data_IF_684091359544
#
_entry.id   IF_684091359544
#
_cell.length_a   1.000
_cell.length_b   1.000
_cell.length_c   1.000
_cell.angle_alpha   90.00
_cell.angle_beta   90.00
_cell.angle_gamma   90.00
#
_symmetry.space_group_name_H-M   'P 1'
#
loop_
_entity.id
_entity.type
_entity.pdbx_description
1 polymer ?
#
# COMPACT_ATOMS: atom_id res chain seq x y z
N UNK A 1 -9.43 16.46 13.51
CA UNK A 1 -9.94 15.63 12.27
C UNK A 1 -8.89 14.33 12.42
N UNK A 2 -9.34 12.74 11.69
CA UNK A 2 -9.59 11.59 11.48
C UNK A 2 -7.49 11.59 11.03
N UNK A 3 -6.58 11.32 12.06
CA UNK A 3 -5.68 10.66 11.18
C UNK A 3 -5.59 9.61 9.92
N UNK A 4 -5.39 9.74 8.75
CA UNK A 4 -5.49 8.98 7.42
C UNK A 4 -3.99 7.89 7.82
N UNK A 5 -3.97 6.82 7.77
CA UNK A 5 -2.89 5.73 8.20
C UNK A 5 -3.18 4.98 6.35
N UNK A 6 -2.43 4.90 5.85
CA UNK A 6 -2.30 4.67 4.25
C UNK A 6 -1.27 3.51 4.34
N UNK A 7 -1.90 2.13 3.74
CA UNK A 7 -0.88 1.44 3.88
C UNK A 7 -0.81 1.25 2.22
N UNK A 8 0.88 0.99 1.95
CA UNK A 8 0.82 0.89 0.08
C UNK A 8 1.27 -0.43 0.26
N UNK A 9 0.67 -0.57 -0.92
CA UNK A 9 1.00 -2.05 -1.09
C UNK A 9 1.87 -1.89 -2.41
N UNK A 10 2.59 -3.28 -2.62
CA UNK A 10 4.07 -3.39 -3.36
C UNK A 10 3.93 -2.46 -4.32
N UNK A 11 3.18 -2.29 -5.44
CA UNK A 11 2.84 -1.80 -6.61
C UNK A 11 3.01 -0.45 -6.57
N UNK A 12 2.31 -0.07 -5.30
CA UNK A 12 2.38 1.16 -5.33
C UNK A 12 4.44 1.92 -4.93
N UNK A 13 4.97 1.18 -4.04
CA UNK A 13 6.55 1.41 -3.67
C UNK A 13 7.17 1.76 -5.46
N UNK A 14 6.80 0.17 -5.77
CA UNK A 14 7.12 0.12 -7.30
C UNK A 14 6.81 1.37 -8.48
N UNK A 15 5.56 1.50 -8.47
CA UNK A 15 5.26 2.76 -9.31
C UNK A 15 6.13 4.33 -8.49
N UNK A 16 5.75 4.36 -7.96
CA UNK A 16 6.04 5.55 -7.18
C UNK A 16 7.97 5.86 -7.86
N UNK A 17 8.44 5.04 -7.43
CA UNK A 17 10.23 4.99 -8.01
C UNK A 17 10.17 4.95 -9.01
N UNK A 18 9.19 4.13 -10.07
CA UNK A 18 9.35 4.16 -11.59
C UNK A 18 9.20 5.18 -12.23
N UNK A 19 8.26 5.54 -11.73
CA UNK A 19 7.30 6.87 -12.07
C UNK A 19 7.21 8.28 -11.58
N UNK A 20 8.09 9.09 -11.50
CA UNK A 20 8.39 9.87 -10.17
C UNK A 20 7.36 11.13 -10.23
N UNK A 21 6.82 11.35 -11.43
CA UNK A 21 5.34 12.03 -11.70
C UNK A 21 4.41 11.69 -11.48
N UNK A 22 4.18 10.18 -11.19
CA UNK A 22 2.80 10.04 -11.55
C UNK A 22 2.08 10.38 -9.89
N UNK A 23 0.92 9.66 -9.87
CA UNK A 23 0.27 9.89 -8.54
C UNK A 23 0.39 9.00 -7.73
N UNK A 24 1.04 7.82 -7.73
CA UNK A 24 2.11 6.92 -6.29
C UNK A 24 2.94 7.82 -5.90
N UNK A 25 4.04 8.24 -6.77
CA UNK A 25 4.83 9.27 -5.92
C UNK A 25 4.26 10.31 -5.37
N UNK A 26 3.60 11.20 -6.40
CA UNK A 26 2.62 12.21 -5.22
C UNK A 26 2.10 11.41 -4.15
N UNK A 27 1.63 10.49 -3.73
CA UNK A 27 1.35 10.07 -2.63
C UNK A 27 2.63 9.80 -1.39
N UNK A 28 3.73 9.43 -1.66
CA UNK A 28 4.53 9.69 -0.77
C UNK A 28 5.02 10.90 -0.60
N UNK A 29 4.76 11.77 -1.70
CA UNK A 29 5.11 13.41 -1.48
C UNK A 29 4.25 13.41 -0.28
N UNK A 30 3.18 13.38 -0.30
CA UNK A 30 2.15 13.81 1.11
C UNK A 30 3.02 13.09 2.35
N UNK A 31 2.86 12.10 1.94
CA UNK A 31 3.91 11.36 3.61
C UNK A 31 4.96 11.96 3.92
N UNK A 32 5.94 12.31 3.18
CA UNK A 32 7.00 13.06 3.44
C UNK A 32 6.65 14.44 3.90
N UNK A 33 5.70 14.96 3.07
CA UNK A 33 5.16 16.60 3.86
C UNK A 33 4.00 16.41 5.57
N UNK A 34 4.04 15.22 5.79
CA UNK A 34 3.37 14.81 6.98
C UNK A 34 1.82 15.24 6.71
N UNK A 35 0.96 14.99 6.07
CA UNK A 35 -0.22 15.23 5.75
C UNK A 35 -1.16 13.49 5.83
N UNK A 36 0.01 12.63 5.75
CA UNK A 36 -0.73 11.25 5.78
C UNK A 36 0.26 10.20 6.40
N UNK A 37 -0.04 9.56 7.42
CA UNK A 37 1.03 8.68 8.30
C UNK A 37 0.82 6.99 6.86
N UNK A 38 2.35 7.11 6.30
CA UNK A 38 2.29 5.60 4.95
C UNK A 38 2.65 4.80 6.27
N UNK A 39 2.31 3.51 5.64
CA UNK A 39 2.55 2.34 6.10
C UNK A 39 3.04 1.61 5.16
N UNK A 40 3.78 0.62 5.57
CA UNK A 40 4.04 -0.78 4.56
C UNK A 40 4.73 -1.74 5.29
N UNK A 41 4.79 -3.01 4.39
CA UNK A 41 5.33 -4.33 4.94
C UNK A 41 7.06 -4.77 4.64
N UNK A 42 7.82 -5.05 5.20
CA UNK A 42 8.95 -6.14 4.82
C UNK A 42 8.31 -6.95 3.75
N UNK A 43 7.18 -7.62 3.56
CA UNK A 43 7.12 -8.53 2.24
C UNK A 43 6.82 -7.30 1.36
N UNK A 44 5.94 -6.29 1.22
CA UNK A 44 5.58 -5.19 0.16
C UNK A 44 6.89 -5.08 -0.40
N UNK A 45 8.17 -4.49 0.46
CA UNK A 45 9.12 -3.65 0.13
C UNK A 45 9.86 -4.72 -0.69
N UNK A 46 10.20 -6.12 -0.39
CA UNK A 46 10.83 -7.14 -0.97
C UNK A 46 10.58 -7.15 -2.35
N UNK A 47 9.03 -7.10 -2.43
CA UNK A 47 8.25 -7.48 -3.85
C UNK A 47 8.91 -6.51 -4.54
N UNK A 48 8.10 -5.36 -4.20
CA UNK A 48 8.67 -3.92 -4.50
C UNK A 48 10.36 -3.50 -5.48
N UNK A 49 11.16 -4.12 -4.44
CA UNK A 49 12.64 -3.92 -4.68
C UNK A 49 12.84 -5.03 -5.87
N UNK A 50 12.05 -6.24 -5.94
CA UNK A 50 12.62 -7.40 -6.89
C UNK A 50 12.22 -6.77 -8.00
N UNK A 51 10.83 -6.34 -8.39
CA UNK A 51 10.00 -5.75 -9.70
C UNK A 51 11.15 -4.70 -10.01
N UNK A 52 11.69 -3.72 -9.06
CA UNK A 52 12.67 -3.03 -9.63
C UNK A 52 14.51 -3.43 -10.24
N UNK A 53 14.32 -4.27 -9.35
CA UNK A 53 15.63 -5.14 -9.93
C UNK A 53 15.29 -5.71 -11.00
N UNK A 54 14.34 -6.20 -11.33
CA UNK A 54 14.15 -6.72 -13.17
C UNK A 54 13.75 -6.02 -13.56
N UNK A 55 12.91 -4.63 -13.81
CA UNK A 55 12.25 -3.87 -14.76
C UNK A 55 13.05 -2.46 -14.50
N UNK A 56 13.78 -1.92 -13.40
CA UNK A 56 14.10 -0.25 -13.56
C UNK A 56 15.35 -0.91 -12.66
N UNK A 57 16.52 -1.26 -12.27
CA UNK A 57 17.68 -0.81 -11.40
C UNK A 57 17.88 0.24 -11.06
N UNK A 58 18.08 1.09 -11.50
CA UNK A 58 18.13 2.66 -11.57
C UNK A 58 17.15 3.21 -10.31
N UNK A 59 16.13 2.48 -10.52
CA UNK A 59 14.86 3.23 -9.71
C UNK A 59 15.10 3.02 -8.14
N UNK A 60 16.10 1.68 -7.61
CA UNK A 60 16.02 1.35 -6.12
C UNK A 60 16.39 2.45 -5.55
N UNK A 61 17.37 3.51 -5.87
CA UNK A 61 17.91 4.43 -5.03
C UNK A 61 16.58 5.32 -4.65
N UNK A 62 15.93 5.65 -5.78
CA UNK A 62 14.53 6.12 -5.47
C UNK A 62 13.59 5.49 -4.60
N UNK A 63 13.38 4.37 -4.53
CA UNK A 63 12.40 3.82 -3.32
C UNK A 63 13.35 4.08 -2.31
N UNK A 64 14.45 3.53 -2.15
CA UNK A 64 15.05 3.51 -0.72
C UNK A 64 14.97 5.14 -0.17
N UNK A 65 14.99 5.81 -0.66
CA UNK A 65 14.95 7.36 -0.43
C UNK A 65 13.13 7.56 0.13
N UNK A 66 12.19 6.94 -1.20
CA UNK A 66 10.98 7.04 -0.47
C UNK A 66 10.74 6.56 0.77
N UNK A 67 11.36 5.05 0.87
CA UNK A 67 11.11 4.60 2.26
C UNK A 67 11.46 5.19 3.71
N UNK A 68 12.35 6.51 3.80
CA UNK A 68 12.57 7.11 4.91
C UNK A 68 10.63 8.30 5.47
N UNK A 69 10.02 7.95 4.52
CA UNK A 69 9.05 8.64 4.72
C UNK A 69 7.41 7.97 4.78
N UNK A 70 8.09 6.16 5.00
CA UNK A 70 7.06 5.12 5.48
C UNK A 70 7.63 4.48 6.66
N UNK A 71 6.64 4.45 7.22
CA UNK A 71 7.24 3.14 8.55
C UNK A 71 6.77 2.15 8.11
N UNK A 72 7.35 1.06 8.48
CA UNK A 72 7.28 0.05 8.09
C UNK A 72 6.90 -1.15 9.30
N UNK A 73 5.72 -1.77 9.26
CA UNK A 73 5.05 -2.58 10.42
C UNK A 73 5.41 -3.84 10.22
N UNK A 74 4.98 -4.71 11.19
CA UNK A 74 5.59 -6.01 11.95
C UNK A 74 4.50 -6.76 10.55
N UNK A 75 5.33 -7.61 9.86
CA UNK A 75 4.38 -8.92 9.04
C UNK A 75 3.51 -9.22 10.25
N UNK A 76 2.44 -9.73 9.47
CA UNK A 76 1.17 -10.30 10.55
C UNK A 76 1.46 -11.95 10.62
N UNK A 77 0.65 -12.40 11.62
CA UNK A 77 0.86 -14.06 12.20
C UNK A 77 -0.02 -15.04 11.03
N UNK A 78 0.50 -15.95 10.70
CA UNK A 78 -0.34 -16.61 9.80
C UNK A 78 -1.73 -16.70 10.27
N UNK A 79 -1.89 -16.94 11.41
CA UNK A 79 -3.48 -16.74 11.68
C UNK A 79 -3.98 -15.90 11.83
N UNK A 80 -3.92 -14.44 11.66
CA UNK A 80 -3.90 -13.06 11.66
C UNK A 80 -4.61 -13.23 9.99
N UNK A 81 -3.65 -13.29 9.36
CA UNK A 81 -3.70 -13.70 7.42
C UNK A 81 -4.93 -14.36 7.17
N UNK A 82 -5.23 -15.68 8.08
CA UNK A 82 -6.43 -16.09 7.53
C UNK A 82 -7.62 -15.65 8.12
N UNK A 83 -8.05 -15.08 9.48
CA UNK A 83 -8.71 -14.69 10.10
C UNK A 83 -9.47 -13.21 9.56
N UNK A 84 -8.55 -12.43 8.78
CA UNK A 84 -8.64 -11.06 8.96
C UNK A 84 -8.93 -10.67 7.68
N UNK A 85 -8.61 -11.89 6.46
CA UNK A 85 -8.52 -11.40 5.11
C UNK A 85 -9.71 -12.17 4.53
N UNK A 86 -10.63 -11.76 3.30
CA UNK A 86 -11.21 -12.73 2.42
C UNK A 86 -10.66 -14.16 1.97
N UNK A 87 -10.91 -15.24 1.54
CA UNK A 87 -10.13 -16.48 1.21
C UNK A 87 -10.29 -16.29 -0.34
N UNK A 88 -11.01 -15.46 -0.99
CA UNK A 88 -11.25 -15.20 -2.57
C UNK A 88 -9.96 -14.25 -3.18
N UNK A 89 -9.15 -13.49 -1.99
CA UNK A 89 -7.70 -13.01 -2.25
C UNK A 89 -7.03 -13.97 -2.87
N UNK A 90 -5.88 -13.44 -3.69
CA UNK A 90 -4.90 -14.40 -3.57
C UNK A 90 -4.33 -14.82 -2.56
N UNK A 91 -3.44 -15.89 -2.22
CA UNK A 91 -2.71 -16.17 -0.92
C UNK A 91 -1.27 -15.31 -1.21
N UNK A 92 -0.54 -14.49 -2.12
CA UNK A 92 -0.03 -13.30 -2.33
C UNK A 92 -0.33 -12.36 -2.17
N UNK A 93 -1.45 -11.90 -2.33
CA UNK A 93 -2.21 -10.53 -1.33
C UNK A 93 -2.69 -10.73 0.02
N UNK A 94 -2.90 -11.23 0.36
CA UNK A 94 -3.54 -11.62 1.71
C UNK A 94 -2.61 -11.26 2.88
N UNK A 95 -1.25 -11.58 3.12
CA UNK A 95 -0.34 -10.80 4.11
C UNK A 95 -0.48 -9.89 3.99
N UNK A 96 -0.51 -8.94 2.87
CA UNK A 96 -0.56 -6.80 2.54
C UNK A 96 -1.60 -6.43 2.73
N UNK A 97 -2.76 -7.80 2.92
CA UNK A 97 -4.32 -6.74 3.25
C UNK A 97 -3.76 -6.96 4.77
N UNK A 98 -3.82 -7.92 5.49
CA UNK A 98 -3.49 -8.65 6.80
C UNK A 98 -2.89 -7.41 7.54
N UNK A 99 -1.81 -7.03 6.49
CA UNK A 99 -0.31 -6.11 7.54
C UNK A 99 -1.27 -5.14 7.70
N UNK A 100 -1.75 -4.87 6.93
CA UNK A 100 -2.71 -3.24 6.70
C UNK A 100 -4.15 -2.90 8.24
N UNK A 101 -4.53 -4.36 7.89
CA UNK A 101 -5.99 -4.09 8.83
C UNK A 101 -5.17 -4.67 10.55
N UNK A 102 -3.95 -5.32 10.99
CA UNK A 102 -3.29 -5.49 11.97
C UNK A 102 -2.36 -3.96 12.13
N UNK A 103 -2.19 -3.07 11.31
CA UNK A 103 -1.53 -2.00 11.79
C UNK A 103 -2.53 -1.01 11.77
N UNK A 104 -3.91 -1.28 11.73
CA UNK A 104 -4.78 -0.29 11.79
C UNK A 104 -5.06 0.77 11.31
N UNK A 105 -4.28 0.51 9.63
CA UNK A 105 -4.81 1.53 8.69
C UNK A 105 -6.24 1.86 8.22
N UNK A 106 -6.12 3.34 7.93
CA UNK A 106 -7.72 3.69 7.19
C UNK A 106 -7.98 2.87 5.78
N UNK A 107 -7.23 3.02 5.28
CA UNK A 107 -6.86 2.93 3.94
C UNK A 107 -5.70 1.73 3.46
N UNK A 108 -5.63 1.14 2.79
CA UNK A 108 -5.12 0.32 1.68
C UNK A 108 -4.98 0.67 0.23
N UNK A 109 -4.22 0.84 -0.20
CA UNK A 109 -3.94 1.82 -1.52
C UNK A 109 -2.88 0.85 -2.14
N UNK A 110 -4.05 0.84 -3.75
CA UNK A 110 -3.17 -0.89 -4.97
C UNK A 110 -3.56 -0.12 -5.90
N UNK A 111 -2.59 -0.46 -6.96
CA UNK A 111 -3.20 -0.09 -8.40
C UNK A 111 -3.59 -1.52 -9.15
N UNK A 112 -3.70 -2.57 -8.42
CA UNK A 112 -4.27 -3.95 -8.96
C UNK A 112 -5.87 -4.12 -8.70
N UNK A 113 -6.24 -3.48 -9.75
CA UNK A 113 -7.75 -3.43 -9.90
C UNK A 113 -8.69 -4.86 -9.79
N UNK A 114 -7.26 -5.66 -10.89
CA UNK A 114 -7.92 -7.21 -10.91
C UNK A 114 -8.01 -8.12 -9.46
N UNK A 115 -6.80 -7.90 -8.98
CA UNK A 115 -7.25 -8.89 -7.79
C UNK A 115 -8.26 -7.74 -6.43
N UNK A 116 -8.40 -6.40 -6.36
CA UNK A 116 -8.71 -6.08 -5.20
C UNK A 116 -9.80 -5.08 -5.45
N UNK A 117 -10.22 -4.71 -6.46
CA UNK A 117 -11.26 -4.63 -7.52
C UNK A 117 -12.82 -4.80 -6.81
N UNK A 118 -13.20 -5.73 -6.67
CA UNK A 118 -14.68 -6.29 -5.74
C UNK A 118 -14.49 -5.74 -4.28
N UNK A 119 -13.04 -5.61 -3.45
CA UNK A 119 -13.17 -4.40 -2.33
C UNK A 119 -13.20 -3.45 -2.11
N UNK A 120 -13.27 -2.77 -3.79
CA UNK A 120 -13.16 -1.51 -3.32
C UNK A 120 -14.60 -0.66 -3.76
N UNK A 121 -15.45 -1.00 -3.61
CA UNK A 121 -17.20 -0.96 -2.72
C UNK A 121 -17.05 -0.63 -1.66
N UNK A 122 -17.65 0.41 -1.61
CA UNK A 122 -17.79 1.13 0.00
C UNK A 122 -18.95 0.55 0.81
N UNK A 123 -19.38 -1.01 0.30
CA UNK A 123 -20.29 -1.85 1.07
C UNK A 123 -19.23 -2.97 1.44
N UNK A 124 -18.15 -2.56 1.20
CA UNK A 124 -17.25 -4.30 1.12
C UNK A 124 -17.01 -3.79 2.92
N UNK A 125 -17.20 -5.27 3.43
CA UNK A 125 -17.01 -5.77 5.23
C UNK A 125 -15.78 -5.22 5.30
N UNK A 126 -14.76 -4.67 4.76
CA UNK A 126 -13.09 -5.11 5.59
C UNK A 126 -13.00 -3.58 6.47
N UNK A 127 -12.93 -3.92 7.18
CA UNK A 127 -12.14 -2.79 8.29
C UNK A 127 -11.51 -1.39 8.11
N UNK A 128 -11.04 -1.73 6.18
CA UNK A 128 -10.64 -0.24 6.37
C UNK A 128 -11.23 -0.18 4.59
N UNK A 129 -10.47 1.36 3.99
CA UNK A 129 -11.18 1.20 2.35
C UNK A 129 -10.35 0.79 1.95
N UNK A 130 -10.41 0.34 0.45
CA UNK A 130 -9.12 0.00 -0.31
C UNK A 130 -9.68 0.37 -1.56
N UNK A 131 -8.74 1.92 -2.08
CA UNK A 131 -8.89 2.53 -2.85
C UNK A 131 -7.64 2.01 -4.33
N UNK A 132 -7.47 2.99 -5.63
CA UNK A 132 -6.29 3.27 -5.78
C UNK A 132 -5.73 4.57 -6.26
N UNK A 133 -4.62 5.02 -6.42
CA UNK A 133 -4.21 6.03 -5.62
C UNK A 133 -4.91 7.27 -6.14
N UNK A 134 -5.14 7.22 -7.51
CA UNK A 134 -6.80 8.10 -7.93
C UNK A 134 -7.54 7.98 -6.71
N UNK A 135 -8.17 7.48 -6.47
CA UNK A 135 -9.23 7.25 -5.55
C UNK A 135 -8.66 8.30 -4.45
N UNK A 136 -8.00 7.89 -3.62
CA UNK A 136 -7.20 8.26 -2.56
C UNK A 136 -7.45 9.69 -2.37
N UNK A 137 -6.80 10.12 -3.60
CA UNK A 137 -6.53 11.55 -4.08
C UNK A 137 -7.22 12.19 -4.27
N UNK A 138 -8.64 11.81 -4.42
CA UNK A 138 -9.54 12.80 -4.49
C UNK A 138 -10.82 12.47 -3.81
N UNK A 139 -11.00 11.65 -2.82
CA UNK A 139 -11.91 11.32 -2.41
C UNK A 139 -11.51 11.25 -0.95
N UNK A 140 -10.35 11.13 -0.05
CA UNK A 140 -10.04 11.29 0.99
C UNK A 140 -9.11 12.79 1.76
N UNK A 141 -9.07 13.89 0.59
CA UNK A 141 -8.57 15.02 0.54
C UNK A 141 -7.63 15.04 1.68
N UNK A 142 -6.20 14.07 1.16
CA UNK A 142 -4.87 14.36 2.21
C UNK A 142 -4.51 15.93 2.73
#
# INVERSE_FOLDING_TARGET
MADLRVFLDANILFTAAYSPDGLSALLLELGAAGRVTLLTSPLAIVEAERNLEAKRPAALHALRRSLTAVRVVTEPAPADVERLTPPELSSKDRPLLAAAIVAHATHFVTGDVADFGRWMDRRSRLPLWVMTPRQFLTEAHP
#
